data_IF_814728175762
#
_entry.id   IF_814728175762
#
_cell.length_a   1.000
_cell.length_b   1.000
_cell.length_c   1.000
_cell.angle_alpha   90.00
_cell.angle_beta   90.00
_cell.angle_gamma   90.00
#
_symmetry.space_group_name_H-M   'P 1'
#
loop_
_entity.id
_entity.type
_entity.pdbx_description
1 polymer ?
#
# COMPACT_ATOMS: atom_id res chain seq x y z
N UNK A 1 -5.54 -59.92 -39.43
CA UNK A 1 -4.93 -58.50 -39.31
C UNK A 1 -5.95 -57.66 -39.08
N UNK A 2 -6.82 -57.50 -39.85
CA UNK A 2 -8.02 -56.63 -39.88
C UNK A 2 -8.80 -56.73 -38.83
N UNK A 3 -9.33 -57.70 -38.15
CA UNK A 3 -10.23 -58.03 -37.01
C UNK A 3 -9.24 -57.57 -35.61
N UNK A 4 -8.07 -57.53 -35.80
CA UNK A 4 -7.25 -57.03 -34.36
C UNK A 4 -7.47 -55.31 -34.23
N UNK A 5 -7.10 -54.91 -35.56
CA UNK A 5 -7.70 -53.56 -35.80
C UNK A 5 -8.88 -53.17 -35.56
N UNK A 6 -9.92 -53.55 -35.81
CA UNK A 6 -11.66 -53.43 -35.81
C UNK A 6 -11.67 -53.60 -34.28
N UNK A 7 -10.85 -54.57 -33.27
CA UNK A 7 -11.01 -54.63 -32.02
C UNK A 7 -10.09 -53.23 -31.16
N UNK A 8 -9.32 -52.83 -31.63
CA UNK A 8 -8.49 -52.21 -30.97
C UNK A 8 -9.20 -50.67 -31.76
N UNK A 9 -9.45 -50.64 -32.55
CA UNK A 9 -10.53 -49.63 -32.96
C UNK A 9 -11.53 -48.95 -31.70
N UNK A 10 -12.20 -50.15 -31.96
CA UNK A 10 -13.72 -50.45 -31.17
C UNK A 10 -13.23 -50.06 -29.24
N UNK A 11 -12.22 -50.50 -28.62
CA UNK A 11 -12.03 -49.95 -27.34
C UNK A 11 -11.55 -48.47 -27.50
N UNK A 12 -10.52 -48.22 -28.27
CA UNK A 12 -10.08 -47.16 -28.64
C UNK A 12 -11.56 -46.05 -28.76
N UNK A 13 -12.40 -46.24 -29.37
CA UNK A 13 -13.92 -45.57 -29.08
C UNK A 13 -14.31 -45.48 -28.59
N UNK A 14 -14.29 -46.24 -27.56
CA UNK A 14 -15.17 -46.57 -26.09
C UNK A 14 -14.17 -45.92 -24.91
N UNK A 15 -12.71 -45.79 -25.13
CA UNK A 15 -12.20 -44.73 -24.20
C UNK A 15 -11.98 -43.12 -24.46
N UNK A 16 -12.25 -43.13 -25.97
CA UNK A 16 -12.45 -41.95 -26.40
C UNK A 16 -13.81 -41.46 -25.84
N UNK A 17 -14.97 -42.07 -26.01
CA UNK A 17 -16.12 -41.74 -25.08
C UNK A 17 -16.18 -41.32 -23.31
N UNK A 18 -15.76 -42.25 -23.27
CA UNK A 18 -15.33 -42.06 -21.47
C UNK A 18 -14.91 -41.05 -20.94
N UNK A 19 -13.54 -40.68 -21.99
CA UNK A 19 -12.94 -39.55 -21.66
C UNK A 19 -13.45 -38.05 -21.90
N UNK A 20 -14.65 -38.27 -23.07
CA UNK A 20 -15.49 -36.98 -23.35
C UNK A 20 -16.59 -37.01 -21.96
N UNK A 21 -16.91 -37.49 -21.61
CA UNK A 21 -17.68 -37.58 -20.56
C UNK A 21 -16.90 -36.97 -19.27
N UNK A 22 -15.80 -37.84 -18.71
CA UNK A 22 -15.38 -37.53 -17.74
C UNK A 22 -14.48 -35.64 -18.34
N UNK A 23 -14.64 -35.15 -19.20
CA UNK A 23 -14.15 -33.82 -19.53
C UNK A 23 -15.27 -32.75 -19.01
N UNK A 24 -16.70 -33.26 -19.87
CA UNK A 24 -17.93 -32.80 -19.59
C UNK A 24 -18.12 -32.66 -17.52
N UNK A 25 -17.74 -33.46 -17.04
CA UNK A 25 -17.73 -33.63 -15.55
C UNK A 25 -17.13 -33.03 -14.97
N UNK A 26 -15.95 -32.54 -15.15
CA UNK A 26 -15.08 -31.70 -14.38
C UNK A 26 -15.25 -30.41 -15.13
N UNK A 27 -15.64 -29.87 -16.33
CA UNK A 27 -16.27 -28.33 -16.95
C UNK A 27 -17.11 -28.08 -16.18
N UNK A 28 -18.11 -28.99 -15.60
CA UNK A 28 -19.58 -28.85 -14.86
C UNK A 28 -18.85 -28.21 -13.33
N UNK A 29 -17.75 -29.16 -13.00
CA UNK A 29 -17.58 -28.62 -11.29
C UNK A 29 -16.74 -27.34 -11.79
N UNK A 30 -15.78 -26.84 -12.62
CA UNK A 30 -15.00 -26.41 -12.60
C UNK A 30 -16.42 -24.75 -12.68
N UNK A 31 -17.13 -24.99 -13.52
CA UNK A 31 -17.63 -24.29 -13.25
C UNK A 31 -18.85 -23.52 -12.26
N UNK A 32 -19.13 -24.68 -11.81
CA UNK A 32 -20.08 -24.58 -10.17
C UNK A 32 -18.81 -23.82 -9.34
N UNK A 33 -17.84 -24.17 -9.20
CA UNK A 33 -16.58 -23.52 -8.74
C UNK A 33 -16.70 -22.02 -8.52
N UNK A 34 -16.40 -21.70 -10.17
CA UNK A 34 -16.30 -20.07 -10.66
C UNK A 34 -17.94 -19.58 -10.08
N UNK A 35 -18.67 -19.41 -9.95
CA UNK A 35 -20.12 -19.22 -9.37
C UNK A 35 -19.67 -18.87 -8.52
N UNK A 36 -19.45 -20.32 -7.25
CA UNK A 36 -19.88 -19.74 -5.41
C UNK A 36 -18.49 -19.10 -5.83
N UNK A 37 -17.59 -19.11 -6.12
CA UNK A 37 -16.49 -17.90 -6.10
C UNK A 37 -16.74 -16.46 -6.36
N UNK A 38 -17.72 -16.28 -7.82
CA UNK A 38 -18.01 -15.38 -7.99
C UNK A 38 -19.23 -14.29 -6.73
N UNK A 39 -20.35 -15.53 -6.34
CA UNK A 39 -21.70 -15.43 -4.97
C UNK A 39 -20.36 -14.55 -4.22
N UNK A 40 -19.50 -15.42 -3.37
CA UNK A 40 -18.69 -14.95 -2.46
C UNK A 40 -17.83 -13.57 -2.94
N UNK A 41 -17.55 -13.48 -3.91
CA UNK A 41 -16.87 -12.21 -4.47
C UNK A 41 -17.87 -11.01 -4.14
N UNK A 42 -19.28 -11.08 -4.88
CA UNK A 42 -20.29 -10.33 -4.17
C UNK A 42 -21.00 -10.29 -3.31
N UNK A 43 -20.77 -11.15 -2.41
CA UNK A 43 -20.95 -10.69 -0.72
C UNK A 43 -20.20 -9.85 0.12
N UNK A 44 -18.16 -10.24 -0.71
CA UNK A 44 -17.45 -9.80 -0.23
C UNK A 44 -17.81 -8.04 0.09
N UNK A 45 -17.87 -7.73 -1.41
CA UNK A 45 -18.14 -6.31 -1.75
C UNK A 45 -19.26 -5.70 -1.28
N UNK A 46 -20.25 -6.17 -1.08
CA UNK A 46 -21.44 -5.68 0.00
C UNK A 46 -21.39 -5.28 1.28
N UNK A 47 -20.52 -6.56 1.99
CA UNK A 47 -20.29 -6.04 2.95
C UNK A 47 -18.79 -4.49 3.22
N UNK A 48 -18.24 -4.90 2.07
CA UNK A 48 -17.05 -4.08 2.32
C UNK A 48 -17.72 -2.31 2.05
N UNK A 49 -18.72 -2.72 1.29
CA UNK A 49 -19.52 -1.45 0.75
C UNK A 49 -20.72 -0.34 1.86
N UNK A 50 -20.99 -1.51 2.82
CA UNK A 50 -21.79 -1.36 3.90
C UNK A 50 -20.85 -1.02 4.99
N UNK A 51 -20.20 -1.55 5.33
CA UNK A 51 -18.96 -0.92 6.07
C UNK A 51 -18.56 0.23 6.15
N UNK A 52 -17.64 1.01 4.44
CA UNK A 52 -17.60 1.68 4.24
C UNK A 52 -18.13 2.69 4.48
N UNK A 53 -19.51 2.76 4.12
CA UNK A 53 -20.75 3.58 4.09
C UNK A 53 -20.93 4.07 5.65
N UNK A 54 -20.32 3.00 6.84
CA UNK A 54 -20.86 3.08 8.13
C UNK A 54 -19.93 4.04 8.26
N UNK A 55 -18.70 3.42 8.03
CA UNK A 55 -17.48 4.34 8.44
C UNK A 55 -17.80 6.07 7.96
N UNK A 56 -18.27 6.03 7.22
CA UNK A 56 -18.24 7.75 6.33
C UNK A 56 -19.47 8.28 7.21
N UNK A 57 -20.05 7.89 7.38
CA UNK A 57 -21.03 8.03 7.82
C UNK A 57 -21.03 8.25 9.84
N UNK A 58 -20.20 7.91 10.61
CA UNK A 58 -19.12 7.96 11.88
C UNK A 58 -18.13 8.58 11.63
N UNK A 59 -17.59 8.92 10.58
CA UNK A 59 -16.42 10.19 9.99
C UNK A 59 -17.18 11.55 9.97
N UNK A 60 -18.61 11.27 9.27
CA UNK A 60 -19.39 12.10 9.17
C UNK A 60 -19.73 12.92 10.11
N UNK A 61 -20.45 12.26 11.32
CA UNK A 61 -20.81 12.56 12.53
C UNK A 61 -19.41 13.15 13.74
N UNK A 62 -18.46 12.28 13.25
CA UNK A 62 -16.75 12.92 13.65
C UNK A 62 -16.49 14.23 13.35
N UNK A 63 -17.19 14.85 11.85
CA UNK A 63 -16.10 15.83 11.06
C UNK A 63 -16.57 17.20 11.96
N UNK A 64 -17.99 17.22 12.44
CA UNK A 64 -17.32 18.14 13.59
C UNK A 64 -16.70 18.76 14.33
N UNK A 65 -15.45 17.43 14.51
CA UNK A 65 -14.68 18.02 15.66
C UNK A 65 -12.95 17.55 14.73
N UNK A 66 -12.45 18.38 14.05
CA UNK A 66 -11.30 18.20 13.26
C UNK A 66 -10.27 17.66 14.40
N UNK A 67 -9.61 16.25 14.35
CA UNK A 67 -8.65 16.30 15.08
C UNK A 67 -8.12 14.45 14.37
N UNK A 68 -8.56 14.45 13.53
CA UNK A 68 -7.82 13.15 12.96
C UNK A 68 -7.07 12.99 11.26
N UNK A 69 -6.23 14.11 11.14
CA UNK A 69 -5.53 14.27 10.00
C UNK A 69 -3.49 13.29 10.53
N UNK A 70 -3.64 13.55 11.93
CA UNK A 70 -2.06 13.57 12.78
C UNK A 70 -2.04 12.52 13.62
N UNK A 71 -2.90 11.40 13.37
CA UNK A 71 -2.60 10.21 14.44
C UNK A 71 -1.18 9.76 14.40
N UNK A 72 -0.04 9.64 15.21
CA UNK A 72 0.85 9.45 15.02
C UNK A 72 1.37 7.71 14.44
N UNK A 73 0.32 7.25 14.58
CA UNK A 73 0.20 5.61 14.27
C UNK A 73 -0.19 5.84 12.97
N UNK A 74 -1.30 6.70 12.03
CA UNK A 74 -1.72 6.38 10.34
C UNK A 74 -0.15 7.18 10.10
N UNK A 75 0.48 8.01 10.77
CA UNK A 75 1.84 8.52 10.33
C UNK A 75 2.95 7.89 9.70
N UNK A 76 2.90 6.84 10.89
CA UNK A 76 4.00 5.75 10.79
C UNK A 76 3.73 4.90 9.70
N UNK A 77 2.58 4.53 9.22
CA UNK A 77 2.42 3.97 8.35
C UNK A 77 2.15 4.03 6.47
N UNK A 78 1.76 5.63 6.64
CA UNK A 78 2.34 6.12 5.64
C UNK A 78 3.21 6.81 5.34
N UNK A 79 3.87 7.16 5.99
CA UNK A 79 6.09 7.21 6.05
C UNK A 79 6.35 5.71 5.72
N UNK A 80 5.69 4.76 5.62
CA UNK A 80 6.62 3.26 5.47
C UNK A 80 6.33 3.05 4.16
N UNK A 81 5.17 3.22 4.49
CA UNK A 81 4.47 2.49 2.47
C UNK A 81 5.33 3.94 1.53
N UNK A 82 5.55 5.16 1.51
CA UNK A 82 5.31 6.38 0.81
C UNK A 82 7.59 6.05 0.69
N UNK A 83 8.07 5.55 1.59
CA UNK A 83 9.33 5.50 1.57
C UNK A 83 10.05 4.10 0.67
N UNK A 84 9.09 3.21 0.22
CA UNK A 84 9.52 2.56 -0.40
C UNK A 84 9.02 2.40 -2.05
N UNK A 85 7.71 2.92 -2.47
CA UNK A 85 7.69 2.72 -3.56
C UNK A 85 8.07 4.37 -4.42
N UNK A 86 7.77 5.41 -3.52
CA UNK A 86 8.13 6.99 -4.59
C UNK A 86 9.88 6.94 -4.37
N UNK A 87 10.73 6.53 -3.78
CA UNK A 87 11.69 6.56 -4.12
C UNK A 87 12.48 5.44 -5.04
N UNK A 88 11.58 4.11 -5.04
CA UNK A 88 11.79 3.15 -6.04
C UNK A 88 11.68 3.47 -7.55
N UNK A 89 10.13 4.45 -7.57
CA UNK A 89 9.82 4.95 -8.79
C UNK A 89 10.70 6.33 -9.30
N UNK A 90 11.01 7.20 -8.26
CA UNK A 90 12.19 8.18 -8.60
C UNK A 90 13.29 7.96 -9.16
N UNK A 91 13.71 6.72 -8.83
CA UNK A 91 14.97 6.05 -9.04
C UNK A 91 15.28 5.49 -10.29
N UNK A 92 14.03 4.85 -10.88
CA UNK A 92 13.97 4.66 -11.97
C UNK A 92 13.27 5.17 -13.11
N UNK A 93 12.99 6.47 -12.96
CA UNK A 93 12.60 7.60 -13.89
C UNK A 93 13.90 8.36 -13.96
N UNK A 94 14.50 8.61 -12.89
CA UNK A 94 15.82 9.25 -13.29
C UNK A 94 16.91 7.83 -14.17
N UNK A 95 17.34 6.86 -13.92
CA UNK A 95 17.94 5.54 -14.46
C UNK A 95 17.30 5.25 -15.79
N UNK A 96 15.96 4.97 -16.35
CA UNK A 96 14.99 4.63 -17.00
C UNK A 96 14.56 5.48 -17.90
N UNK A 97 14.20 6.66 -17.56
CA UNK A 97 13.63 7.50 -18.41
C UNK A 97 14.78 8.90 -18.48
N UNK A 98 15.33 9.00 -17.73
CA UNK A 98 15.96 10.41 -17.93
C UNK A 98 17.61 9.93 -18.21
N UNK A 99 17.89 8.28 -18.34
CA UNK A 99 19.33 8.17 -18.15
C UNK A 99 20.33 8.25 -17.38
N UNK A 100 20.28 8.95 -16.39
CA UNK A 100 21.32 9.07 -15.73
C UNK A 100 21.91 7.98 -15.19
N UNK A 101 23.42 7.95 -14.58
CA UNK A 101 23.49 7.01 -14.28
C UNK A 101 23.38 6.91 -12.50
N UNK A 102 23.18 5.27 -12.08
CA UNK A 102 22.83 4.82 -10.67
C UNK A 102 23.47 6.47 -9.49
N UNK A 103 24.72 6.44 -10.01
CA UNK A 103 25.85 7.22 -9.09
C UNK A 103 25.09 9.09 -9.15
N UNK A 104 25.09 9.73 -10.48
CA UNK A 104 24.05 10.44 -10.41
C UNK A 104 22.58 10.94 -10.08
N UNK A 105 21.99 9.87 -10.18
CA UNK A 105 20.43 9.94 -9.71
C UNK A 105 20.84 9.76 -8.30
N UNK A 106 21.08 9.34 -7.23
CA UNK A 106 21.09 9.11 -6.26
C UNK A 106 21.71 10.49 -5.45
N UNK A 107 22.70 10.79 -6.21
CA UNK A 107 23.53 12.34 -5.61
C UNK A 107 22.12 13.35 -5.93
N UNK A 108 21.42 13.11 -6.86
CA UNK A 108 20.02 13.90 -7.10
C UNK A 108 19.23 13.84 -6.16
N UNK A 109 19.11 12.21 -5.60
CA UNK A 109 17.65 12.13 -4.51
C UNK A 109 18.35 12.86 -3.37
N UNK A 110 19.51 12.60 -3.00
CA UNK A 110 19.72 13.02 -1.59
C UNK A 110 19.88 14.35 -1.78
N UNK A 111 20.24 14.89 -2.62
CA UNK A 111 20.06 16.56 -2.49
C UNK A 111 19.07 17.16 -2.48
N UNK A 112 17.90 16.51 -2.83
CA UNK A 112 16.12 16.67 -2.48
C UNK A 112 16.23 16.97 -1.34
N UNK A 113 16.38 15.37 -0.58
CA UNK A 113 15.95 14.86 0.69
C UNK A 113 16.55 15.97 1.66
N UNK A 114 18.03 16.33 1.84
CA UNK A 114 18.70 17.35 2.54
C UNK A 114 18.13 18.71 2.41
N UNK A 115 17.41 19.16 1.11
CA UNK A 115 16.85 19.94 0.86
C UNK A 115 15.45 20.14 1.95
N UNK A 116 14.67 19.05 1.68
CA UNK A 116 13.55 19.01 2.45
C UNK A 116 13.79 18.91 3.72
N UNK A 117 15.03 18.41 4.36
CA UNK A 117 14.85 18.14 5.74
C UNK A 117 15.57 19.36 6.44
N UNK A 118 16.32 20.31 5.55
CA UNK A 118 16.78 22.11 6.29
C UNK A 118 15.28 23.04 6.14
N UNK A 119 14.36 22.53 5.16
CA UNK A 119 13.26 23.16 4.89
C UNK A 119 11.91 22.94 6.60
N UNK A 120 11.84 21.73 6.44
CA UNK A 120 11.11 21.18 7.77
C UNK A 120 12.08 21.37 8.90
N UNK A 121 13.51 21.83 8.99
CA UNK A 121 14.46 22.36 10.60
C UNK A 121 13.49 23.55 10.61
N UNK A 122 14.15 24.22 9.33
CA UNK A 122 13.72 25.38 9.66
C UNK A 122 11.91 26.40 9.96
N UNK A 123 11.03 25.78 8.97
CA UNK A 123 9.65 25.45 9.95
C UNK A 123 9.56 25.55 11.20
N UNK A 124 10.19 24.35 11.61
CA UNK A 124 10.34 23.81 12.99
C UNK A 124 10.52 24.71 14.18
N UNK A 125 11.55 25.40 13.79
CA UNK A 125 12.38 26.23 14.25
C UNK A 125 11.72 27.54 14.78
N UNK A 126 11.14 27.93 13.76
CA UNK A 126 10.11 29.00 13.31
C UNK A 126 8.82 29.00 14.12
N UNK A 127 8.08 27.92 14.54
CA UNK A 127 7.20 27.44 15.21
C UNK A 127 7.96 27.20 16.52
N UNK A 128 8.65 26.63 16.86
CA UNK A 128 9.32 26.93 17.95
C UNK A 128 9.01 28.00 18.69
N UNK A 129 10.04 29.04 18.19
CA UNK A 129 10.35 30.43 19.31
C UNK A 129 9.00 30.90 18.61
N UNK A 130 8.51 30.65 17.91
CA UNK A 130 6.85 31.50 18.06
C UNK A 130 6.13 30.96 19.44
N UNK A 131 5.99 29.47 19.58
CA UNK A 131 5.44 29.36 20.49
C UNK A 131 6.31 29.45 22.46
N UNK A 132 7.40 29.72 22.13
CA UNK A 132 8.40 30.05 22.78
C UNK A 132 8.12 31.24 23.72
N UNK A 133 8.00 32.16 22.54
CA UNK A 133 7.66 33.68 22.86
C UNK A 133 5.86 33.68 23.50
N UNK A 134 5.11 33.39 22.84
CA UNK A 134 3.54 32.72 23.47
C UNK A 134 4.06 32.08 24.70
N UNK A 135 4.59 31.14 25.15
CA UNK A 135 5.00 30.28 26.74
C UNK A 135 5.63 31.30 27.42
N UNK A 136 6.32 32.19 26.95
CA UNK A 136 6.64 33.06 28.07
C UNK A 136 6.13 34.28 28.41
N UNK A 137 4.82 34.57 27.48
CA UNK A 137 3.80 35.51 27.61
C UNK A 137 2.89 34.94 28.82
N UNK A 138 2.37 34.13 28.81
CA UNK A 138 1.18 33.09 29.62
C UNK A 138 1.86 32.44 31.10
N UNK A 139 3.17 32.81 31.52
CA UNK A 139 3.72 32.55 32.86
C UNK A 139 3.65 31.35 32.86
N UNK A 140 4.03 30.64 32.22
CA UNK A 140 4.15 28.73 32.35
C UNK A 140 5.31 28.55 33.07
N UNK A 141 5.65 28.11 33.99
CA UNK A 141 6.77 27.92 34.46
C UNK A 141 7.24 27.05 33.76
N UNK A 142 8.33 27.71 33.39
CA UNK A 142 9.55 27.18 32.62
C UNK A 142 10.14 26.11 33.56
N UNK A 143 9.31 24.96 33.35
CA UNK A 143 10.16 23.69 34.38
C UNK A 143 11.29 23.31 32.85
N UNK A 144 12.57 23.32 33.38
CA UNK A 144 14.15 23.95 32.60
C UNK A 144 13.55 22.23 31.96
N UNK A 145 13.59 21.88 31.39
CA UNK A 145 13.92 20.86 30.18
C UNK A 145 15.41 20.39 30.08
N UNK A 146 16.08 19.42 29.95
CA UNK A 146 17.25 18.99 30.09
C UNK A 146 18.03 19.68 28.76
N UNK A 147 19.16 20.22 28.62
CA UNK A 147 19.70 20.62 27.45
C UNK A 147 20.33 18.93 26.63
N UNK A 148 19.27 19.31 25.75
CA UNK A 148 19.80 18.20 24.42
C UNK A 148 20.81 18.16 24.08
N UNK A 149 21.93 17.87 24.99
CA UNK A 149 23.42 17.67 24.60
C UNK A 149 23.85 18.26 22.78
N UNK A 150 24.47 18.94 22.67
CA UNK A 150 25.24 19.15 21.27
C UNK A 150 26.33 17.88 21.47
N UNK A 151 25.77 16.90 20.76
CA UNK A 151 26.98 16.52 20.29
C UNK A 151 27.52 16.50 18.57
N UNK A 152 28.04 17.85 19.08
CA UNK A 152 29.53 18.31 18.39
C UNK A 152 30.61 17.12 19.13
N UNK A 153 30.79 15.63 18.92
CA UNK A 153 32.31 15.54 19.28
C UNK A 153 32.66 13.49 18.98
N UNK A 154 33.13 14.00 17.78
CA UNK A 154 34.15 13.04 17.00
C UNK A 154 33.70 12.15 16.28
#
# INVERSE_FOLDING_TARGET
>A
EKYILEERNRTMQYRISCLQQEKVDMDYKYQRMIEKQNDELTRLRQAEESLLSRLSQIEGDRFTNDVNSDRPTKLSEIYSELYDNEWTDAFEELTEDMKLSDEAAIKLLLKILMNAFRKCKEINWDRYESLKSVASTLDIKQEKLPSMMTEEEQ
#
